data_IF_866486675648
#
_entry.id   IF_866486675648
#
_cell.length_a   1.000
_cell.length_b   1.000
_cell.length_c   1.000
_cell.angle_alpha   90.00
_cell.angle_beta   90.00
_cell.angle_gamma   90.00
#
_symmetry.space_group_name_H-M   'P 1'
#
loop_
_entity.id
_entity.type
_entity.pdbx_description
1 polymer ?
#
# COMPACT_ATOMS: atom_id res chain seq x y z
N UNK A 1 -21.18 -17.24 14.08
CA UNK A 1 -19.68 -15.90 13.81
C UNK A 1 -20.01 -15.52 12.62
N UNK A 2 -20.60 -14.67 12.01
CA UNK A 2 -20.69 -13.57 10.70
C UNK A 2 -19.79 -12.58 10.58
N UNK A 3 -18.71 -12.72 10.08
CA UNK A 3 -17.63 -12.20 9.93
C UNK A 3 -17.98 -11.29 9.08
N UNK A 4 -18.52 -10.03 8.82
CA UNK A 4 -18.83 -8.58 8.40
C UNK A 4 -17.56 -8.52 7.82
N UNK A 5 -17.20 -9.00 6.30
CA UNK A 5 -16.40 -8.87 6.12
C UNK A 5 -16.13 -7.45 4.79
N UNK A 6 -16.94 -6.42 5.15
CA UNK A 6 -17.26 -5.37 4.49
C UNK A 6 -16.86 -4.09 4.71
N UNK A 7 -15.50 -4.19 5.45
CA UNK A 7 -15.36 -2.80 5.66
C UNK A 7 -14.08 -2.12 4.83
N UNK A 8 -14.74 -1.06 4.82
CA UNK A 8 -14.16 0.17 4.20
C UNK A 8 -12.99 0.48 4.46
N UNK A 9 -11.78 0.42 3.60
CA UNK A 9 -9.90 0.60 4.05
C UNK A 9 -10.03 1.98 2.91
N UNK A 10 -9.05 3.06 3.70
CA UNK A 10 -8.77 4.21 2.88
C UNK A 10 -7.25 3.61 3.45
N UNK A 11 -6.48 4.01 2.26
CA UNK A 11 -5.23 3.69 1.68
C UNK A 11 -4.27 4.78 1.13
N UNK A 12 -3.59 5.13 2.01
CA UNK A 12 -2.50 6.33 1.78
C UNK A 12 -1.13 5.37 1.51
N UNK A 13 -0.07 6.74 0.98
CA UNK A 13 1.14 5.98 0.13
C UNK A 13 1.97 7.29 1.08
N UNK A 14 2.38 7.38 1.67
CA UNK A 14 2.89 8.28 2.37
C UNK A 14 2.18 9.05 2.74
N UNK A 15 2.22 10.42 2.45
CA UNK A 15 1.24 11.57 2.68
C UNK A 15 -0.40 11.66 2.10
N UNK A 16 -0.23 11.01 0.96
CA UNK A 16 -1.54 10.98 0.18
C UNK A 16 -2.26 10.42 -0.15
N UNK A 17 -3.43 10.04 0.10
CA UNK A 17 -4.91 9.00 -0.14
C UNK A 17 -4.68 8.51 -1.68
N UNK A 18 -4.48 7.35 -1.74
CA UNK A 18 -4.43 6.63 -3.33
C UNK A 18 -5.84 5.96 -3.55
N UNK A 19 -6.58 5.94 -2.53
CA UNK A 19 -7.81 5.20 -2.82
C UNK A 19 -8.46 4.52 -1.46
N UNK A 20 -9.57 3.59 -1.80
CA UNK A 20 -10.38 2.89 -1.29
C UNK A 20 -11.19 1.53 -1.37
N UNK A 21 -10.98 0.69 -0.25
CA UNK A 21 -11.26 -1.08 -1.13
C UNK A 21 -12.46 -1.30 0.15
N UNK A 22 -13.05 -2.15 -0.24
CA UNK A 22 -14.25 -2.59 0.80
C UNK A 22 -14.31 -4.35 0.95
N UNK A 23 -13.96 -4.64 -0.54
CA UNK A 23 -14.34 -6.13 -0.85
C UNK A 23 -13.16 -6.73 -0.60
N UNK A 24 -12.10 -6.74 -2.00
CA UNK A 24 -10.96 -7.71 -1.85
C UNK A 24 -9.63 -7.15 -1.01
N UNK A 25 -9.78 -6.02 -0.63
CA UNK A 25 -8.44 -5.27 0.02
C UNK A 25 -7.25 -5.40 -0.59
N UNK A 26 -7.26 -5.26 -1.61
CA UNK A 26 -5.99 -5.01 -2.55
C UNK A 26 -6.53 -3.55 -3.84
N UNK A 27 -4.69 -2.97 -3.84
CA UNK A 27 -4.81 -1.94 -4.82
C UNK A 27 -3.55 -1.97 -5.31
N UNK A 28 -3.64 -1.45 -6.29
CA UNK A 28 -2.46 -1.72 -7.68
C UNK A 28 -1.51 -0.34 -7.34
N UNK A 29 -0.41 -0.05 -7.00
CA UNK A 29 0.28 1.13 -6.45
C UNK A 29 1.50 0.44 -7.78
N UNK A 30 2.25 2.41 -8.52
CA UNK A 30 3.90 2.03 -8.85
C UNK A 30 4.36 3.22 -8.15
N UNK A 31 5.11 3.02 -7.19
CA UNK A 31 5.61 3.75 -6.54
C UNK A 31 6.89 4.32 -6.95
N UNK A 32 7.46 5.30 -6.51
CA UNK A 32 9.03 4.97 -6.95
C UNK A 32 9.97 4.52 -6.25
N UNK A 33 11.11 3.90 -6.84
CA UNK A 33 12.14 3.15 -6.04
C UNK A 33 12.31 4.25 -4.81
N UNK A 34 12.90 3.47 -3.45
CA UNK A 34 12.62 4.17 -2.04
C UNK A 34 11.90 3.81 -0.91
N UNK A 35 12.02 4.15 0.41
CA UNK A 35 11.13 3.97 1.56
C UNK A 35 10.25 4.52 1.24
N UNK A 36 8.75 3.57 1.49
CA UNK A 36 7.68 3.88 1.89
C UNK A 36 6.68 3.94 3.47
N UNK A 37 5.77 4.81 3.64
CA UNK A 37 4.72 4.12 4.38
C UNK A 37 3.46 4.07 3.62
N UNK A 38 2.69 2.90 4.01
CA UNK A 38 1.58 2.62 3.65
C UNK A 38 0.66 2.82 5.20
N UNK A 39 -0.26 3.43 5.37
CA UNK A 39 -0.97 3.65 6.17
C UNK A 39 -2.23 3.24 5.63
N UNK A 40 -2.97 2.23 6.36
CA UNK A 40 -4.49 1.91 6.12
C UNK A 40 -5.56 2.32 7.51
N UNK A 41 -6.49 3.08 6.70
CA UNK A 41 -7.46 3.60 7.73
C UNK A 41 -8.90 2.95 7.74
N UNK A 42 -9.66 2.24 8.67
CA UNK A 42 -10.71 2.00 8.30
C UNK A 42 -11.50 2.96 8.75
N UNK A 43 -12.89 2.86 8.22
CA UNK A 43 -14.42 3.62 8.78
C UNK A 43 -14.37 4.06 10.27
N UNK A 44 -13.68 3.63 11.07
CA UNK A 44 -13.75 3.86 12.72
C UNK A 44 -12.42 4.71 12.70
N UNK A 45 -11.50 4.69 12.30
CA UNK A 45 -10.44 5.81 12.09
C UNK A 45 -8.98 4.67 12.75
N UNK A 46 -9.05 3.57 13.19
CA UNK A 46 -8.58 2.79 13.38
C UNK A 46 -6.89 2.72 12.27
N UNK A 47 -6.09 2.80 12.60
CA UNK A 47 -4.82 2.75 11.70
C UNK A 47 -4.08 1.79 11.97
N UNK A 48 -3.35 1.12 10.11
CA UNK A 48 -2.15 0.41 10.76
C UNK A 48 -1.17 0.62 10.03
N UNK A 49 -0.23 0.86 10.28
CA UNK A 49 1.20 1.42 8.78
C UNK A 49 2.09 0.18 8.85
N UNK A 50 2.22 0.34 7.75
CA UNK A 50 3.39 -1.33 7.04
C UNK A 50 4.14 -0.24 6.08
N UNK A 51 5.76 -0.13 6.76
CA UNK A 51 7.31 0.35 5.91
C UNK A 51 7.39 -0.46 5.27
N UNK A 52 7.99 -0.26 3.82
CA UNK A 52 8.36 -0.90 2.98
C UNK A 52 9.39 -0.50 1.92
N UNK A 53 10.17 -0.90 1.24
CA UNK A 53 11.46 -0.40 0.03
C UNK A 53 11.07 -1.37 -1.10
N UNK A 54 11.23 -0.04 -2.07
CA UNK A 54 10.93 -0.64 -3.55
C UNK A 54 12.92 -0.51 -4.09
N UNK A 55 13.25 -1.52 -4.31
CA UNK A 55 14.48 -1.81 -4.81
C UNK A 55 14.86 -1.64 -6.14
N UNK A 56 15.51 -0.95 -6.82
CA UNK A 56 16.61 -0.52 -8.00
C UNK A 56 16.97 -1.95 -8.59
N UNK A 57 16.15 -3.04 -9.46
CA UNK A 57 16.89 -3.92 -10.25
C UNK A 57 18.23 -2.78 -10.87
N UNK A 58 19.43 -2.73 -10.27
CA UNK A 58 20.33 -2.85 -11.07
C UNK A 58 20.71 -3.72 -12.13
N UNK A 59 20.45 -2.92 -13.76
CA UNK A 59 21.05 -3.85 -15.23
C UNK A 59 22.68 -3.98 -14.97
N UNK A 60 22.80 -5.00 -14.81
CA UNK A 60 24.40 -5.53 -14.77
C UNK A 60 24.35 -4.86 -16.54
N UNK A 61 25.55 -4.42 -16.54
CA UNK A 61 26.21 -3.61 -18.10
C UNK A 61 26.87 -4.79 -18.47
N UNK A 62 27.02 -5.78 -19.58
CA UNK A 62 27.36 -6.80 -20.09
C UNK A 62 28.25 -5.57 -20.86
N UNK A 63 29.67 -5.50 -20.49
CA UNK A 63 30.67 -4.88 -21.75
C UNK A 63 30.85 -6.25 -22.50
N UNK A 64 30.39 -6.35 -23.90
CA UNK A 64 30.81 -7.13 -25.06
C UNK A 64 31.79 -6.04 -25.64
#
# INVERSE_FOLDING_TARGET
MHRIYNTKLFWHLDDDCVGTTQQFYQLKLNPKPGKHLLPVIDKQGNSGNIFFEILVKKKNKLFI
#
